data_IF_543454493995
#
_entry.id   IF_543454493995
#
_cell.length_a   1.000
_cell.length_b   1.000
_cell.length_c   1.000
_cell.angle_alpha   90.00
_cell.angle_beta   90.00
_cell.angle_gamma   90.00
#
_symmetry.space_group_name_H-M   'P 1'
#
loop_
_entity.id
_entity.type
_entity.pdbx_description
1 polymer ?
#
# COMPACT_ATOMS: atom_id res chain seq x y z
N UNK A 1 23.05 -7.20 -1.77
CA UNK A 1 22.28 -8.43 -1.98
C UNK A 1 20.82 -8.58 -1.46
N UNK A 2 20.44 -8.19 -0.33
CA UNK A 2 19.13 -8.09 -0.12
C UNK A 2 18.11 -7.26 -0.74
N UNK A 3 18.49 -6.66 -1.21
CA UNK A 3 17.55 -5.25 -2.02
C UNK A 3 17.50 -5.56 -3.65
N UNK A 4 18.17 -7.02 -3.56
CA UNK A 4 18.07 -7.64 -5.54
C UNK A 4 16.74 -8.74 -4.97
N UNK A 5 16.90 -9.06 -4.03
CA UNK A 5 16.10 -10.02 -3.60
C UNK A 5 15.22 -9.99 -3.32
N UNK A 6 14.43 -8.85 -2.75
CA UNK A 6 13.20 -8.17 -2.43
C UNK A 6 12.36 -7.18 -3.46
N UNK A 7 12.96 -6.85 -4.59
CA UNK A 7 12.43 -7.18 -5.81
C UNK A 7 12.00 -7.95 -6.74
N UNK A 8 13.19 -9.70 -6.48
CA UNK A 8 12.69 -10.13 -7.00
C UNK A 8 11.53 -10.78 -6.51
N UNK A 9 11.25 -11.36 -4.93
CA UNK A 9 10.03 -11.82 -4.14
C UNK A 9 9.12 -10.75 -4.55
N UNK A 10 9.10 -9.47 -5.20
CA UNK A 10 8.23 -8.37 -5.03
C UNK A 10 7.62 -9.06 -6.77
N UNK A 11 8.16 -9.15 -7.38
CA UNK A 11 7.97 -8.98 -8.99
C UNK A 11 7.73 -10.50 -8.98
N UNK A 12 8.11 -11.27 -8.04
CA UNK A 12 7.07 -12.93 -7.89
C UNK A 12 5.94 -13.17 -7.25
N UNK A 13 5.10 -12.30 -6.75
CA UNK A 13 4.33 -11.69 -5.91
C UNK A 13 3.52 -11.22 -6.68
N UNK A 14 3.65 -10.08 -7.64
CA UNK A 14 2.90 -9.37 -8.65
C UNK A 14 2.74 -10.59 -9.48
N UNK A 15 3.73 -11.69 -9.88
CA UNK A 15 3.15 -11.91 -10.99
C UNK A 15 2.21 -13.06 -10.62
N UNK A 16 1.91 -13.79 -9.55
CA UNK A 16 0.90 -14.59 -9.07
C UNK A 16 -0.01 -13.94 -8.93
N UNK A 17 -0.44 -12.68 -8.35
CA UNK A 17 -1.23 -12.10 -7.91
C UNK A 17 -2.33 -12.18 -9.81
N UNK A 18 -1.35 -11.39 -10.57
CA UNK A 18 -1.49 -11.29 -12.20
C UNK A 18 -1.96 -12.63 -12.43
N UNK A 19 -1.73 -13.78 -12.10
CA UNK A 19 -1.83 -15.24 -13.03
C UNK A 19 -3.46 -15.48 -12.10
N UNK A 20 -3.19 -15.24 -10.83
CA UNK A 20 -4.40 -15.65 -10.20
C UNK A 20 -6.00 -15.08 -10.77
N UNK A 21 -5.02 -13.84 -10.66
CA UNK A 21 -6.76 -12.58 -11.65
C UNK A 21 -6.96 -13.05 -12.91
N UNK A 22 -5.75 -13.78 -13.63
CA UNK A 22 -6.11 -13.96 -15.06
C UNK A 22 -7.07 -15.21 -15.12
N UNK A 23 -6.47 -16.06 -14.09
CA UNK A 23 -7.38 -18.05 -14.71
C UNK A 23 -8.58 -18.22 -13.96
N UNK A 24 -8.28 -17.25 -12.27
CA UNK A 24 -9.60 -18.09 -11.52
C UNK A 24 -10.94 -16.72 -11.80
N UNK A 25 -10.38 -15.66 -11.91
CA UNK A 25 -11.27 -14.29 -12.09
C UNK A 25 -12.15 -14.25 -13.03
N UNK A 26 -11.22 -14.75 -14.43
CA UNK A 26 -11.68 -14.20 -15.55
C UNK A 26 -13.11 -14.53 -16.77
N UNK A 27 -14.24 -14.69 -15.82
CA UNK A 27 -15.35 -14.78 -16.49
C UNK A 27 -16.79 -14.17 -15.62
N UNK A 28 -16.36 -13.64 -14.86
CA UNK A 28 -17.41 -12.55 -13.70
C UNK A 28 -16.52 -11.37 -13.48
N UNK A 29 -17.18 -10.15 -14.27
CA UNK A 29 -16.93 -8.86 -14.01
C UNK A 29 -17.36 -8.52 -12.73
N UNK A 30 -18.16 -8.67 -12.18
CA UNK A 30 -18.79 -8.43 -10.31
C UNK A 30 -17.64 -9.16 -9.66
N UNK A 31 -17.16 -10.21 -9.93
CA UNK A 31 -15.43 -10.89 -8.99
C UNK A 31 -14.60 -10.30 -9.22
N UNK A 32 -14.45 -9.67 -10.35
CA UNK A 32 -13.51 -8.79 -10.47
C UNK A 32 -13.44 -7.55 -9.91
N UNK A 33 -14.78 -7.02 -10.00
CA UNK A 33 -14.74 -5.52 -9.27
C UNK A 33 -14.79 -5.74 -7.80
N UNK A 34 -15.03 -6.70 -7.30
CA UNK A 34 -15.01 -6.89 -5.77
C UNK A 34 -13.84 -6.96 -5.02
N UNK A 35 -12.96 -7.83 -5.81
CA UNK A 35 -11.56 -8.08 -5.78
C UNK A 35 -10.74 -6.78 -5.78
N UNK A 36 -10.67 -6.03 -6.74
CA UNK A 36 -10.59 -4.69 -6.82
C UNK A 36 -10.65 -3.81 -5.60
N UNK A 37 -12.29 -3.76 -5.25
CA UNK A 37 -12.55 -3.03 -4.30
C UNK A 37 -12.16 -3.81 -3.12
N UNK A 38 -11.58 -4.68 -2.44
CA UNK A 38 -10.91 -5.13 -1.48
C UNK A 38 -9.76 -4.77 -1.21
N UNK A 39 -8.85 -4.96 -2.57
CA UNK A 39 -7.81 -5.03 -2.30
C UNK A 39 -7.25 -3.49 -2.74
N UNK A 40 -8.13 -2.41 -3.03
CA UNK A 40 -7.92 -0.86 -2.33
C UNK A 40 -8.31 -0.52 -1.76
N UNK A 41 -8.92 -1.45 -0.28
CA UNK A 41 -9.25 -1.16 1.06
C UNK A 41 -7.76 -1.63 1.64
N UNK A 42 -7.10 -2.65 1.26
CA UNK A 42 -6.05 -3.30 2.04
C UNK A 42 -5.23 -2.42 1.90
N UNK A 43 -4.88 -2.00 0.61
CA UNK A 43 -3.55 -0.91 0.24
C UNK A 43 -4.34 0.34 0.64
N UNK A 44 -5.23 0.88 0.97
CA UNK A 44 -5.49 2.48 1.93
C UNK A 44 -4.78 2.41 3.39
N UNK A 45 -5.71 0.98 4.10
CA UNK A 45 -5.33 0.47 5.33
C UNK A 45 -3.93 0.49 5.38
N UNK A 46 -2.78 -0.19 4.60
CA UNK A 46 -1.66 -0.21 4.67
C UNK A 46 -0.52 1.12 4.00
N UNK A 47 -1.20 2.05 3.67
CA UNK A 47 -0.67 3.47 3.42
C UNK A 47 -0.95 4.10 4.78
N UNK A 48 -2.39 4.01 5.13
CA UNK A 48 -2.72 4.96 6.15
C UNK A 48 -1.34 4.68 7.18
N UNK A 49 -1.41 3.74 7.27
CA UNK A 49 -0.58 2.92 8.66
C UNK A 49 1.11 3.23 8.29
N UNK A 50 1.29 3.22 7.01
CA UNK A 50 2.93 3.40 6.93
C UNK A 50 3.29 5.48 7.13
N UNK A 51 1.80 5.80 6.75
CA UNK A 51 1.66 7.21 6.82
C UNK A 51 2.17 7.36 7.83
N UNK A 52 1.07 7.13 8.61
CA UNK A 52 0.95 7.30 10.64
C UNK A 52 2.22 7.05 11.40
N UNK A 53 3.53 6.28 10.08
CA UNK A 53 4.44 5.66 11.02
C UNK A 53 5.88 6.57 10.73
N UNK A 54 5.37 7.06 9.26
CA UNK A 54 6.65 7.07 8.65
C UNK A 54 6.32 9.24 8.99
N UNK A 55 5.66 9.53 8.66
CA UNK A 55 5.01 10.55 8.69
C UNK A 55 4.77 11.29 10.02
N UNK A 56 5.47 12.09 10.94
CA UNK A 56 5.23 12.37 12.24
C UNK A 56 4.35 13.13 12.57
N UNK A 57 3.46 12.15 12.98
CA UNK A 57 1.78 12.80 13.64
C UNK A 57 1.64 14.05 14.24
N UNK A 58 1.40 14.70 13.44
CA UNK A 58 1.15 16.40 13.92
C UNK A 58 2.15 16.75 14.94
N UNK A 59 3.27 17.41 14.46
CA UNK A 59 4.22 17.89 15.58
C UNK A 59 3.81 19.32 15.17
N UNK A 60 2.78 19.94 15.85
CA UNK A 60 2.73 21.50 15.47
C UNK A 60 3.84 21.98 15.40
N UNK A 61 4.36 22.46 14.09
CA UNK A 61 4.87 22.95 13.71
C UNK A 61 4.71 24.94 14.71
N UNK A 62 4.35 25.00 15.94
CA UNK A 62 4.94 25.93 16.83
C UNK A 62 6.00 26.05 15.94
N UNK A 63 6.82 27.16 15.20
CA UNK A 63 7.26 27.39 14.92
C UNK A 63 7.85 27.79 16.50
N UNK A 64 9.22 27.62 17.26
CA UNK A 64 9.98 27.43 18.55
C UNK A 64 10.20 29.78 18.43
N UNK A 65 9.53 30.11 17.47
CA UNK A 65 9.81 31.90 17.83
C UNK A 65 8.52 32.93 18.59
N UNK A 66 7.43 31.61 18.67
CA UNK A 66 6.55 32.58 19.40
C UNK A 66 6.93 32.75 21.63
N UNK A 67 7.73 31.96 21.61
CA UNK A 67 7.71 31.39 23.31
C UNK A 67 9.28 33.30 23.17
N UNK A 68 9.26 33.77 22.89
CA UNK A 68 10.07 34.73 23.44
C UNK A 68 10.34 36.02 22.68
N UNK A 69 9.19 36.49 23.03
CA UNK A 69 8.67 37.98 22.09
C UNK A 69 7.84 39.03 22.63
#
# INVERSE_FOLDING_TARGET
MVLKASFQIAFLAIELFLTFYSDVLQDSLMVKFLFFVITAVLIAMGVTKLADNVLPADKDFISSEEEKG
#
